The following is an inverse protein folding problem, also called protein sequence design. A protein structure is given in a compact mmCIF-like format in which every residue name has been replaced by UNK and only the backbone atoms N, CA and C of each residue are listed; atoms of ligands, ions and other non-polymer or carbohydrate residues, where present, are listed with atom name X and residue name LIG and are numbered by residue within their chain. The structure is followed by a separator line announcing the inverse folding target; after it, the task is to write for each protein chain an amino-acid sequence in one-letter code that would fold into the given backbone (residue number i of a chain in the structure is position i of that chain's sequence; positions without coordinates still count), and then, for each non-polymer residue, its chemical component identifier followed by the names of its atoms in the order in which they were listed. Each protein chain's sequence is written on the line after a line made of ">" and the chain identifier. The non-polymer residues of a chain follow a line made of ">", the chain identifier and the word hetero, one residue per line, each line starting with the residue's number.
data_IF_106561508012
#
_entry.id   IF_106561508012
#
_cell.length_a   1.000
_cell.length_b   1.000
_cell.length_c   1.000
_cell.angle_alpha   90.00
_cell.angle_beta   90.00
_cell.angle_gamma   90.00
#
_symmetry.space_group_name_H-M   'P 1'
#
loop_
_entity.id
_entity.type
_entity.pdbx_description
1 polymer ?
#
# COMPACT_ATOMS: atom_id res chain seq x y z
N UNK A 1 -10.39 -0.78 10.80
CA UNK A 1 -11.36 -0.16 10.60
C UNK A 1 -12.70 0.08 9.43
N UNK A 2 -13.68 0.57 10.35
CA UNK A 2 -15.04 0.32 8.77
C UNK A 2 -15.10 1.85 8.47
N UNK A 3 -15.16 1.75 6.89
CA UNK A 3 -14.84 3.12 6.45
C UNK A 3 -16.04 3.30 5.41
N UNK A 4 -17.41 4.05 5.89
CA UNK A 4 -18.70 3.68 4.78
C UNK A 4 -18.91 2.30 4.49
N UNK A 5 -19.02 1.04 5.65
CA UNK A 5 -19.20 -0.46 5.20
C UNK A 5 -18.59 -1.29 4.94
N UNK A 6 -17.18 -0.75 4.34
CA UNK A 6 -16.40 -1.45 3.96
C UNK A 6 -14.87 -1.83 5.03
N UNK A 7 -14.12 -2.90 4.69
CA UNK A 7 -13.31 -3.33 5.87
C UNK A 7 -11.91 -3.19 4.86
N UNK A 8 -11.03 -2.12 5.74
CA UNK A 8 -9.81 -1.74 6.11
C UNK A 8 -9.22 -2.17 7.05
N UNK A 9 -8.20 -2.95 6.85
CA UNK A 9 -7.12 -3.72 7.96
C UNK A 9 -5.89 -2.97 7.61
N UNK A 10 -5.44 -1.83 8.74
CA UNK A 10 -4.21 -1.19 8.91
C UNK A 10 -3.46 -1.91 9.69
N UNK A 11 -2.45 -1.44 9.53
CA UNK A 11 -0.62 -2.00 10.56
C UNK A 11 -0.05 -0.57 10.20
N UNK A 12 0.34 -0.11 11.37
CA UNK A 12 1.43 1.21 11.25
C UNK A 12 2.43 1.04 12.75
N UNK A 13 3.59 1.52 12.33
CA UNK A 13 4.71 1.30 13.03
C UNK A 13 5.43 2.93 12.62
N UNK A 14 5.47 3.83 14.54
CA UNK A 14 5.94 4.54 13.82
C UNK A 14 4.98 5.53 12.97
N UNK A 15 5.72 6.12 11.71
CA UNK A 15 5.29 6.70 10.62
C UNK A 15 4.91 6.87 9.66
N UNK A 16 5.32 4.90 9.49
CA UNK A 16 4.75 4.24 8.08
C UNK A 16 3.86 3.19 8.32
N UNK A 17 2.73 2.84 7.64
CA UNK A 17 1.77 2.97 7.79
C UNK A 17 1.37 2.66 6.38
N UNK A 18 0.65 1.06 6.81
CA UNK A 18 0.39 -0.11 5.53
C UNK A 18 -1.02 -0.45 5.72
N UNK A 19 -2.11 -0.19 4.62
CA UNK A 19 -3.03 -0.02 4.48
C UNK A 19 -3.29 -1.39 3.62
N UNK A 20 -4.61 -2.60 3.92
CA UNK A 20 -5.01 -3.65 2.98
C UNK A 20 -6.58 -3.24 2.81
N UNK A 21 -7.17 -3.46 1.89
CA UNK A 21 -8.19 -2.84 0.82
C UNK A 21 -8.75 -3.61 -0.25
N UNK A 22 -10.07 -4.25 -0.18
CA UNK A 22 -10.25 -5.30 -1.02
C UNK A 22 -10.87 -4.73 -2.13
N UNK A 23 -11.95 -3.56 -2.18
CA UNK A 23 -12.14 -2.92 -3.28
C UNK A 23 -11.36 -1.46 -3.52
N UNK A 24 -10.25 -1.66 -4.05
CA UNK A 24 -9.06 -0.32 -4.23
C UNK A 24 -10.13 0.90 -5.21
N UNK A 25 -10.60 0.58 -6.05
CA UNK A 25 -11.22 0.84 -7.46
C UNK A 25 -12.17 1.73 -6.53
N UNK A 26 -13.31 1.37 -5.74
CA UNK A 26 -14.44 2.02 -5.32
C UNK A 26 -13.75 3.13 -3.92
N UNK A 27 -12.92 2.48 -2.94
CA UNK A 27 -12.63 2.87 -1.80
C UNK A 27 -11.15 3.81 -1.92
N UNK A 28 -10.60 3.39 -2.59
CA UNK A 28 -8.64 3.78 -2.66
C UNK A 28 -9.10 5.68 -3.06
N UNK A 29 -9.67 6.22 -3.35
CA UNK A 29 -9.87 7.56 -3.82
C UNK A 29 -10.47 8.13 -2.16
N UNK A 30 -11.26 7.19 -1.48
CA UNK A 30 -11.94 8.00 -0.47
C UNK A 30 -11.13 7.89 0.55
N UNK A 31 -10.32 6.51 0.93
CA UNK A 31 -8.89 6.67 1.63
C UNK A 31 -7.74 7.32 1.96
N UNK A 32 -7.77 8.02 0.52
CA UNK A 32 -6.62 8.82 0.29
C UNK A 32 -7.15 10.37 0.44
N UNK A 33 -8.31 10.13 0.54
CA UNK A 33 -8.81 12.02 0.96
C UNK A 33 -9.35 11.69 2.54
N UNK A 34 -9.60 11.02 2.76
CA UNK A 34 -10.20 10.30 4.83
C UNK A 34 -8.84 10.95 5.17
N UNK A 35 -7.40 10.30 4.66
CA UNK A 35 -5.57 10.14 5.16
C UNK A 35 -5.65 11.93 5.08
N UNK A 36 -5.86 12.69 3.95
CA UNK A 36 -5.76 13.96 3.88
C UNK A 36 -6.30 14.73 4.90
N UNK A 37 -7.49 14.82 4.98
CA UNK A 37 -7.94 15.48 6.51
C UNK A 37 -7.86 15.18 7.43
N UNK A 38 -7.62 14.15 7.77
CA UNK A 38 -6.97 13.76 9.00
C UNK A 38 -5.36 13.90 9.41
N UNK A 39 -4.83 13.80 8.30
CA UNK A 39 -3.47 14.53 8.48
C UNK A 39 -3.12 16.05 8.58
N UNK A 40 -4.30 16.88 7.85
CA UNK A 40 -4.07 18.07 8.09
C UNK A 40 -4.75 18.90 9.31
N UNK A 41 -5.73 17.68 10.21
CA UNK A 41 -5.84 18.21 11.73
C UNK A 41 -4.70 17.77 12.32
N UNK A 42 -4.27 16.61 12.37
CA UNK A 42 -2.83 16.07 12.83
C UNK A 42 -1.71 16.70 12.45
N UNK A 43 -1.76 17.81 12.20
CA UNK A 43 -0.44 19.01 11.44
C UNK A 43 0.45 17.81 10.51
N UNK A 44 0.49 16.71 9.82
CA UNK A 44 0.40 15.45 9.26
C UNK A 44 0.27 15.76 7.51
N UNK A 45 1.67 15.22 6.82
CA UNK A 45 1.30 14.86 5.27
C UNK A 45 1.69 13.76 5.27
N UNK A 46 0.87 12.80 3.70
CA UNK A 46 0.97 12.10 3.54
C UNK A 46 2.03 12.23 2.08
N UNK A 47 3.28 11.29 1.89
CA UNK A 47 4.40 11.28 0.85
C UNK A 47 3.97 10.77 0.07
N UNK A 48 3.57 11.09 -0.88
CA UNK A 48 3.03 10.60 -2.05
C UNK A 48 3.89 9.97 -3.35
N UNK A 49 5.57 10.37 -3.14
CA UNK A 49 6.29 9.82 -3.39
C UNK A 49 6.85 8.52 -2.94
N UNK A 50 7.02 8.87 -1.46
CA UNK A 50 7.21 7.10 -0.96
C UNK A 50 6.23 6.19 -0.87
N UNK A 51 4.71 6.78 -0.39
CA UNK A 51 3.53 6.06 -0.85
C UNK A 51 3.57 5.55 -2.38
N UNK A 52 3.31 3.82 -1.90
CA UNK A 52 3.36 2.61 -2.78
C UNK A 52 2.17 2.00 -3.52
N UNK A 53 1.40 1.51 -4.33
CA UNK A 53 0.39 0.60 -3.97
C UNK A 53 1.34 -0.87 -4.56
N UNK A 54 0.52 -1.89 -3.63
CA UNK A 54 0.32 -3.21 -4.19
C UNK A 54 -1.11 -3.93 -4.74
N UNK A 55 -1.24 -4.01 -6.01
CA UNK A 55 -2.30 -4.60 -6.69
C UNK A 55 -1.94 -5.89 -6.46
N UNK A 56 -3.21 -6.95 -6.41
CA UNK A 56 -3.28 -8.31 -6.64
C UNK A 56 -4.84 -8.51 -7.60
N UNK A 57 -4.26 -9.41 -8.44
CA UNK A 57 -5.69 -9.81 -9.37
C UNK A 57 -6.65 -8.54 -9.80
N UNK A 58 -5.92 -7.41 -9.88
CA UNK A 58 -6.57 -6.28 -11.21
C UNK A 58 -6.41 -6.63 -12.60
N UNK A 59 -6.87 -6.48 -13.62
CA UNK A 59 -6.48 -6.44 -14.96
C UNK A 59 -5.70 -5.11 -14.93
N UNK A 60 -4.88 -4.62 -16.26
CA UNK A 60 -3.93 -4.10 -16.47
C UNK A 60 -4.59 -2.74 -16.96
N UNK A 61 -5.81 -2.80 -17.55
CA UNK A 61 -7.10 -1.54 -17.40
C UNK A 61 -7.49 -1.03 -16.12
N UNK A 62 -7.31 -1.62 -15.21
CA UNK A 62 -8.17 -1.61 -13.76
C UNK A 62 -6.78 -1.15 -13.19
N UNK A 63 -5.91 -1.14 -13.00
CA UNK A 63 -4.57 -1.10 -12.30
C UNK A 63 -4.07 0.56 -13.11
N UNK A 64 -4.54 0.89 -14.55
CA UNK A 64 -3.92 2.25 -14.50
C UNK A 64 -5.11 2.95 -14.35
N UNK A 65 -6.63 2.24 -14.07
CA UNK A 65 -7.56 3.77 -13.91
C UNK A 65 -6.85 3.50 -12.30
N UNK A 66 -7.02 2.55 -11.74
CA UNK A 66 -6.35 2.81 -10.17
C UNK A 66 -5.16 3.71 -9.90
N UNK A 67 -4.00 3.96 -10.65
CA UNK A 67 -3.50 4.51 -10.61
C UNK A 67 -3.86 6.39 -10.70
N UNK A 68 -4.49 6.49 -11.74
CA UNK A 68 -5.45 7.73 -12.43
C UNK A 68 -6.06 7.94 -10.70
N UNK A 69 -6.75 8.01 -10.49
CA UNK A 69 -7.86 7.94 -9.31
C UNK A 69 -7.15 8.52 -8.27
N UNK A 70 -6.45 7.58 -7.85
CA UNK A 70 -5.52 7.74 -6.50
C UNK A 70 -4.16 8.07 -6.52
N UNK A 71 -3.51 8.00 -7.69
CA UNK A 71 -2.73 9.07 -8.04
C UNK A 71 -0.73 8.36 -7.43
N UNK A 72 -1.04 7.37 -7.02
CA UNK A 72 -0.22 6.34 -6.67
C UNK A 72 0.67 5.91 -7.67
N UNK A 73 1.81 5.16 -7.49
CA UNK A 73 2.45 4.53 -8.59
C UNK A 73 2.21 2.80 -7.85
N UNK A 74 1.53 1.93 -9.08
CA UNK A 74 1.57 0.75 -8.53
C UNK A 74 2.79 -0.18 -8.87
N UNK A 75 3.52 -0.79 -7.85
CA UNK A 75 4.75 -1.30 -7.90
C UNK A 75 4.64 -2.92 -7.91
N UNK A 76 5.60 -3.54 -8.50
CA UNK A 76 5.28 -5.11 -8.30
C UNK A 76 6.02 -5.77 -6.50
N UNK A 77 6.68 -5.07 -5.67
CA UNK A 77 7.03 -5.16 -4.38
C UNK A 77 7.66 -3.67 -3.72
N UNK A 78 7.60 -3.35 -2.62
CA UNK A 78 7.32 -2.42 -1.62
C UNK A 78 8.07 -3.13 -0.37
N UNK A 79 8.71 -2.14 -0.34
CA UNK A 79 10.27 -2.75 1.01
C UNK A 79 8.62 -1.68 2.92
N UNK A 80 8.92 -2.53 3.71
CA UNK A 80 8.53 -2.24 4.45
C UNK A 80 9.32 -2.88 5.87
N UNK A 81 9.54 -1.90 6.88
CA UNK A 81 10.34 -2.75 8.18
C UNK A 81 11.40 -3.46 7.42
N UNK A 82 12.36 -3.19 6.43
CA UNK A 82 13.19 -4.06 6.01
C UNK A 82 12.74 -5.32 5.32
N UNK A 83 11.37 -5.67 5.26
CA UNK A 83 11.13 -6.73 4.48
C UNK A 83 10.50 -6.20 3.61
N UNK A 84 10.74 -7.20 2.28
CA UNK A 84 10.26 -7.17 0.72
C UNK A 84 9.12 -7.70 0.72
N UNK A 85 7.94 -7.26 0.63
CA UNK A 85 6.37 -7.89 0.47
C UNK A 85 6.38 -7.41 -1.70
N UNK A 86 6.06 -8.70 -2.01
CA UNK A 86 5.35 -8.81 -2.90
C UNK A 86 4.59 -9.31 -2.95
N UNK A 87 3.99 -9.17 -4.62
CA UNK A 87 2.29 -10.30 -4.79
C UNK A 87 2.84 -11.66 -4.86
N UNK A 88 3.82 -12.33 -5.68
CA UNK A 88 4.36 -13.35 -5.32
C UNK A 88 4.91 -14.09 -4.90
N UNK A 89 3.76 -14.27 -3.60
CA UNK A 89 3.92 -15.22 -1.99
C UNK A 89 5.01 -16.21 -2.21
N UNK A 90 5.75 -16.95 -3.41
CA UNK A 90 6.25 -17.79 -3.48
C UNK A 90 7.58 -17.07 -3.83
N UNK A 91 8.27 -16.03 -4.24
CA UNK A 91 9.59 -15.27 -3.91
C UNK A 91 9.29 -14.68 -2.64
N UNK A 92 8.82 -14.08 -1.67
CA UNK A 92 8.48 -13.92 -0.50
C UNK A 92 9.99 -14.25 0.40
N UNK A 93 9.66 -15.30 0.44
CA UNK A 93 10.77 -16.61 1.41
C UNK A 93 12.62 -15.74 0.66
N UNK A 94 12.77 -16.17 -0.78
CA UNK A 94 14.30 -15.73 -1.42
C UNK A 94 14.09 -14.23 -1.37
N UNK A 95 13.28 -13.80 -1.69
CA UNK A 95 13.27 -12.03 -1.75
C UNK A 95 13.96 -11.69 -0.46
N UNK A 96 13.63 -12.33 0.71
CA UNK A 96 13.93 -11.62 2.14
C UNK A 96 15.12 -12.62 2.91
N UNK A 97 14.78 -13.90 3.14
CA UNK A 97 15.46 -14.96 3.84
C UNK A 97 17.00 -15.37 2.91
N UNK A 98 16.68 -15.73 1.84
CA UNK A 98 17.65 -16.00 1.09
C UNK A 98 18.68 -14.87 1.17
N UNK A 99 17.87 -13.88 0.50
CA UNK A 99 18.74 -12.97 0.14
C UNK A 99 19.38 -12.44 1.58
N UNK A 100 19.11 -12.16 2.77
CA UNK A 100 19.20 -12.09 3.98
C UNK A 100 21.08 -12.94 4.45
N UNK A 101 20.71 -14.42 4.02
CA UNK A 101 21.68 -15.07 4.35
C UNK A 101 22.66 -15.46 3.35
N UNK A 102 23.09 -14.53 2.28
CA UNK A 102 23.73 -14.37 1.72
C UNK A 102 24.84 -13.36 2.07
N UNK A 103 23.95 -12.05 2.58
CA UNK A 103 24.88 -10.75 2.72
C UNK A 103 25.58 -10.91 4.94
N UNK A 104 25.34 -12.00 5.30
CA UNK A 104 25.92 -12.90 6.40
C UNK A 104 27.36 -12.98 6.39
#
# INVERSE_FOLDING_TARGET
>A
MKIKGEEFKLQAFADDMVFFIEDPLETGEYLMKELGEYGEVAGLKINKQKTKLLSKNLTKLQQIELEKKIGLESVKKIKYLGIWLTIRIKSIKKDNYDTLIQQI
#
